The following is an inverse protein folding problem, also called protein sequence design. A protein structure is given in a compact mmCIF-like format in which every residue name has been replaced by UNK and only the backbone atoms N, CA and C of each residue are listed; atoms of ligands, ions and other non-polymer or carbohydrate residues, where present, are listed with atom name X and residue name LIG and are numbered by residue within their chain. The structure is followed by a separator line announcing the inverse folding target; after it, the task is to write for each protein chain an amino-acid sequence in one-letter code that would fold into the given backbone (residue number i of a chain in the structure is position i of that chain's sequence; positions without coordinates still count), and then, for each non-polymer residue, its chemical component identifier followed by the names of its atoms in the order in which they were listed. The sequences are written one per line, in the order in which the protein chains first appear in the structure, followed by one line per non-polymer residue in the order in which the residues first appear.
data_IF_450479678145
#
_entry.id   IF_450479678145
#
_cell.length_a   1.000
_cell.length_b   1.000
_cell.length_c   1.000
_cell.angle_alpha   90.00
_cell.angle_beta   90.00
_cell.angle_gamma   90.00
#
_symmetry.space_group_name_H-M   'P 1'
#
loop_
_entity.id
_entity.type
_entity.pdbx_description
1 polymer ?
#
# COMPACT_ATOMS: atom_id res chain seq x y z
N UNK A 1 -20.86 -10.70 -6.58
CA UNK A 1 -20.98 -12.00 -5.79
C UNK A 1 -20.61 -12.97 -6.82
N UNK A 2 -19.84 -13.95 -7.07
CA UNK A 2 -19.79 -15.29 -8.38
C UNK A 2 -20.41 -16.25 -7.74
N UNK A 3 -21.02 -17.04 -8.08
CA UNK A 3 -22.24 -18.53 -7.68
C UNK A 3 -20.81 -19.27 -6.80
N UNK A 4 -19.80 -19.16 -6.68
CA UNK A 4 -18.95 -20.23 -6.19
C UNK A 4 -18.72 -19.20 -4.66
N UNK A 5 -18.83 -18.04 -4.60
CA UNK A 5 -18.94 -17.30 -3.45
C UNK A 5 -20.40 -16.91 -2.53
N UNK A 6 -21.20 -17.48 -3.20
CA UNK A 6 -22.62 -17.49 -2.76
C UNK A 6 -22.92 -19.02 -2.27
N UNK A 7 -22.26 -20.23 -2.68
CA UNK A 7 -22.29 -21.23 -2.20
C UNK A 7 -21.89 -21.79 -0.84
N UNK A 8 -20.54 -20.38 -0.69
CA UNK A 8 -19.56 -20.82 0.85
C UNK A 8 -20.35 -20.07 1.58
N UNK A 9 -21.15 -19.28 1.68
CA UNK A 9 -22.15 -18.61 2.59
C UNK A 9 -21.44 -16.88 2.86
N UNK A 10 -20.26 -16.35 1.72
CA UNK A 10 -19.82 -15.76 1.80
C UNK A 10 -20.40 -14.24 1.66
N UNK A 11 -20.15 -13.47 2.29
CA UNK A 11 -21.02 -11.91 1.99
C UNK A 11 -20.49 -11.17 0.81
N UNK A 12 -19.69 -11.07 0.09
CA UNK A 12 -19.02 -10.80 -1.12
C UNK A 12 -17.84 -9.65 -0.61
N UNK A 13 -17.83 -9.47 0.39
CA UNK A 13 -17.26 -7.87 0.79
C UNK A 13 -15.42 -8.40 0.63
N UNK A 14 -14.98 -9.01 0.68
CA UNK A 14 -13.78 -9.93 0.37
C UNK A 14 -13.38 -10.45 -0.87
N UNK A 15 -12.37 -9.70 -1.24
CA UNK A 15 -12.13 -10.39 -3.03
C UNK A 15 -10.71 -11.79 -2.24
N UNK A 16 -11.84 -12.90 -3.32
CA UNK A 16 -11.01 -13.90 -2.88
C UNK A 16 -9.37 -13.93 -3.06
N UNK A 17 -8.74 -14.61 -2.53
CA UNK A 17 -7.36 -14.91 -2.65
C UNK A 17 -6.81 -13.71 -1.82
N UNK A 18 -5.14 -13.42 -1.97
CA UNK A 18 -4.76 -12.39 -1.97
C UNK A 18 -2.95 -12.39 -2.54
N UNK A 19 -2.46 -10.96 -2.69
CA UNK A 19 -1.40 -10.85 -3.50
C UNK A 19 -0.37 -11.02 -1.91
N UNK A 20 0.75 -11.56 -2.28
CA UNK A 20 1.99 -11.93 -1.22
C UNK A 20 3.25 -11.64 -1.45
N UNK A 21 4.09 -10.97 -1.52
CA UNK A 21 5.74 -10.89 -1.55
C UNK A 21 5.57 -11.25 -0.51
N UNK A 22 7.22 -11.94 -0.57
CA UNK A 22 8.50 -12.35 0.05
C UNK A 22 9.63 -11.26 -0.02
N UNK A 23 9.89 -10.59 1.46
CA UNK A 23 10.89 -9.57 1.76
C UNK A 23 12.08 -10.13 1.29
N UNK A 24 12.71 -9.72 0.76
CA UNK A 24 13.87 -10.32 0.44
C UNK A 24 15.47 -9.92 1.13
N UNK A 25 15.57 -8.52 1.46
CA UNK A 25 16.25 -7.92 2.28
C UNK A 25 16.06 -6.63 2.63
N UNK A 26 16.87 -5.51 2.91
CA UNK A 26 16.36 -4.56 3.75
C UNK A 26 16.03 -3.63 2.73
N UNK A 27 16.77 -3.64 1.37
CA UNK A 27 16.09 -2.66 0.07
C UNK A 27 14.77 -2.82 0.08
N UNK A 28 14.63 -4.26 -0.11
CA UNK A 28 13.32 -4.54 -0.47
C UNK A 28 12.33 -4.15 0.61
N UNK A 29 12.30 -4.28 2.11
CA UNK A 29 11.41 -4.02 2.94
C UNK A 29 11.49 -2.71 3.09
N UNK A 30 12.15 -1.60 3.10
CA UNK A 30 12.48 -0.03 2.95
C UNK A 30 11.48 0.48 1.53
N UNK A 31 11.35 -0.53 0.69
CA UNK A 31 10.74 -0.25 -0.72
C UNK A 31 9.22 -0.56 -0.50
N UNK A 32 9.00 -1.70 0.05
CA UNK A 32 7.58 -2.44 0.71
C UNK A 32 7.14 -1.06 1.60
N UNK A 33 7.89 -0.74 2.70
CA UNK A 33 7.04 0.69 3.22
C UNK A 33 7.19 1.70 2.90
N UNK A 34 7.70 2.45 1.75
CA UNK A 34 7.85 3.00 1.16
C UNK A 34 6.36 3.44 0.18
N UNK A 35 6.40 1.78 -0.30
CA UNK A 35 4.89 1.72 -1.14
C UNK A 35 3.68 1.67 0.14
N UNK A 36 3.85 1.19 0.83
CA UNK A 36 2.13 1.19 1.98
C UNK A 36 2.03 2.46 2.31
N UNK A 37 3.24 3.58 2.94
CA UNK A 37 2.79 4.85 3.21
C UNK A 37 2.69 5.61 2.44
N UNK A 38 3.10 5.63 1.14
CA UNK A 38 2.57 6.24 -0.47
C UNK A 38 1.33 6.31 -0.84
N UNK A 39 0.39 5.02 -0.29
CA UNK A 39 -0.38 4.38 -1.50
C UNK A 39 -1.45 5.52 -1.57
N UNK A 40 -1.72 5.75 -0.08
CA UNK A 40 -2.81 6.89 0.02
C UNK A 40 -2.97 8.26 -0.74
N UNK A 41 -1.78 8.24 -1.14
CA UNK A 41 -1.66 9.85 -1.98
C UNK A 41 -1.52 8.99 -3.39
N UNK A 42 -0.85 8.03 -4.05
CA UNK A 42 -0.91 7.22 -5.32
C UNK A 42 -1.92 7.31 -5.87
N UNK A 43 -3.15 7.06 -4.98
CA UNK A 43 -4.59 6.80 -5.52
C UNK A 43 -5.41 8.15 -4.81
N UNK A 44 -4.70 8.84 -4.58
CA UNK A 44 -5.59 10.32 -4.76
C UNK A 44 -6.43 10.47 -3.14
N UNK A 45 -6.04 9.66 -2.25
CA UNK A 45 -7.22 9.68 -1.45
C UNK A 45 -6.79 11.19 -0.41
N UNK A 46 -5.37 11.47 -0.28
CA UNK A 46 -4.99 12.65 0.18
C UNK A 46 -3.84 12.93 -0.74
N UNK A 47 -4.22 14.55 -0.11
CA UNK A 47 -2.19 15.46 -1.15
C UNK A 47 -1.39 15.07 -0.39
N UNK A 48 -1.42 14.73 0.79
CA UNK A 48 -0.46 14.56 1.56
C UNK A 48 -0.44 13.41 2.66
N UNK A 49 1.16 12.57 2.64
CA UNK A 49 0.85 11.20 3.30
C UNK A 49 0.23 11.21 4.62
N UNK A 50 0.73 12.22 5.51
CA UNK A 50 0.75 12.97 6.53
C UNK A 50 -1.02 13.12 7.04
N UNK A 51 -1.83 13.50 5.90
CA UNK A 51 -3.10 13.54 6.34
C UNK A 51 -4.18 12.45 6.50
N UNK A 52 -3.08 10.98 6.02
CA UNK A 52 -4.01 9.77 6.24
C UNK A 52 -4.11 9.06 7.52
N UNK A 53 -4.83 9.28 8.48
CA UNK A 53 -4.36 8.94 9.72
C UNK A 53 -4.67 7.05 10.15
N UNK A 54 -4.97 6.41 8.65
CA UNK A 54 -5.15 5.27 8.83
C UNK A 54 -3.96 4.08 8.17
N UNK A 55 -2.49 4.89 8.56
CA UNK A 55 -1.60 4.34 8.56
C UNK A 55 -0.58 4.20 9.91
N UNK A 56 0.45 3.34 9.71
CA UNK A 56 1.40 3.33 10.79
C UNK A 56 2.63 4.72 10.29
N UNK A 57 2.14 5.22 9.27
CA UNK A 57 3.15 6.43 8.92
C UNK A 57 3.33 7.40 10.02
N UNK A 58 2.74 7.96 10.93
CA UNK A 58 2.79 8.63 12.27
C UNK A 58 3.93 7.79 12.92
N UNK A 59 3.64 7.24 13.53
CA UNK A 59 5.12 6.26 13.96
C UNK A 59 6.08 5.97 13.42
N UNK A 60 6.02 5.73 12.13
CA UNK A 60 7.11 6.05 11.23
C UNK A 60 7.82 7.27 11.38
N UNK A 61 6.98 8.82 11.14
CA UNK A 61 8.06 9.66 11.76
C UNK A 61 8.41 9.59 12.87
N UNK A 62 7.67 9.36 14.52
CA UNK A 62 8.53 9.55 15.20
C UNK A 62 9.49 8.75 15.61
N UNK A 63 9.76 7.55 14.93
CA UNK A 63 11.13 6.48 15.18
C UNK A 63 12.17 6.99 14.37
N UNK A 64 11.98 8.26 13.60
CA UNK A 64 12.58 8.91 12.58
C UNK A 64 13.05 8.37 11.59
N UNK A 65 11.93 7.29 10.81
CA UNK A 65 12.18 6.68 9.67
C UNK A 65 12.13 7.61 8.46
N UNK A 66 10.85 8.77 8.59
CA UNK A 66 10.41 9.38 7.69
C UNK A 66 10.38 11.25 8.81
N UNK A 67 10.99 11.97 7.78
CA UNK A 67 9.97 13.27 7.86
C UNK A 67 8.90 13.44 7.77
N UNK A 68 8.17 14.41 8.91
CA UNK A 68 6.72 14.31 8.56
C UNK A 68 6.30 15.10 7.67
N UNK A 69 6.94 15.65 6.28
CA UNK A 69 6.78 16.00 4.95
C UNK A 69 7.01 15.37 4.01
N UNK A 70 7.40 13.46 4.33
CA UNK A 70 7.84 12.57 3.72
C UNK A 70 6.66 12.88 2.42
N UNK A 71 6.72 12.08 1.37
CA UNK A 71 6.22 11.45 0.53
C UNK A 71 5.39 12.27 -0.91
N UNK A 72 5.68 13.59 -0.66
CA UNK A 72 5.11 14.83 -1.75
C UNK A 72 5.78 14.67 -3.36
N UNK A 73 6.63 13.46 -3.56
CA UNK A 73 6.40 13.12 -4.73
C UNK A 73 6.93 11.25 -4.59
N UNK A 74 6.27 10.33 -5.60
CA UNK A 74 6.95 9.52 -5.59
C UNK A 74 8.31 9.10 -5.42
N UNK A 75 8.13 8.16 -4.04
CA UNK A 75 9.35 8.08 -3.46
C UNK A 75 10.68 7.42 -4.55
N UNK A 76 12.09 6.95 -4.16
CA UNK A 76 12.94 7.36 -5.76
C UNK A 76 12.29 4.89 -5.35
N UNK A 77 12.29 4.76 -4.54
CA UNK A 77 11.94 3.11 -3.70
C UNK A 77 10.75 2.48 -4.50
N UNK A 78 9.71 3.51 -5.36
CA UNK A 78 8.88 3.23 -5.57
C UNK A 78 8.40 3.26 -6.85
N UNK A 79 8.80 2.40 -8.07
CA UNK A 79 8.67 3.14 -9.37
C UNK A 79 7.32 2.10 -10.00
N UNK A 80 6.90 3.24 -10.93
CA UNK A 80 5.53 2.32 -11.74
C UNK A 80 5.71 0.94 -12.37
N UNK A 81 7.24 0.68 -12.50
CA UNK A 81 7.70 -0.51 -13.00
C UNK A 81 7.82 -1.61 -12.04
N UNK A 82 7.29 -1.96 -10.72
CA UNK A 82 7.22 -2.60 -9.14
C UNK A 82 5.76 -3.30 -9.67
N UNK A 83 5.62 -4.40 -10.23
CA UNK A 83 4.53 -5.15 -9.73
C UNK A 83 4.13 -5.38 -8.57
N UNK A 84 3.27 -4.48 -8.02
CA UNK A 84 2.92 -4.63 -6.39
C UNK A 84 1.19 -5.37 -6.97
N UNK A 85 0.97 -5.93 -7.64
CA UNK A 85 -0.25 -7.03 -7.62
C UNK A 85 -1.45 -5.80 -7.78
N UNK A 86 -1.07 -4.60 -8.02
CA UNK A 86 -2.29 -3.45 -8.11
C UNK A 86 -3.27 -4.19 -9.55
N UNK A 87 -4.26 -4.25 -9.30
CA UNK A 87 -5.26 -4.41 -10.41
C UNK A 87 -5.18 -3.40 -11.49
N UNK A 88 -4.32 -3.49 -12.72
CA UNK A 88 -4.70 -3.17 -13.69
C UNK A 88 -6.28 -2.62 -13.91
N UNK A 89 -6.25 -1.63 -14.08
CA UNK A 89 -7.69 -0.82 -14.69
C UNK A 89 -7.88 -1.74 -16.14
N UNK A 90 -8.96 -2.13 -16.32
CA UNK A 90 -9.32 -3.03 -17.49
C UNK A 90 -10.12 -2.11 -18.39
#
# INVERSE_FOLDING_TARGET
MTKSQRNRGERGIWQPRFWEHTVRDEEDLERCADYIHWNPRKHQLVERVRDWKWSSFHRFVEQGHYEIDWGGTAPPSVNDADDWGEPTSK
#
